data_IF_483487686387
#
_entry.id   IF_483487686387
#
_cell.length_a   1.000
_cell.length_b   1.000
_cell.length_c   1.000
_cell.angle_alpha   90.00
_cell.angle_beta   90.00
_cell.angle_gamma   90.00
#
_symmetry.space_group_name_H-M   'P 1'
#
loop_
_entity.id
_entity.type
_entity.pdbx_description
1 polymer ?
#
# COMPACT_ATOMS: atom_id res chain seq x y z
N UNK A 1 -20.89 2.59 21.42
CA UNK A 1 -20.54 3.77 20.86
C UNK A 1 -21.90 4.43 21.35
N UNK A 2 -21.67 5.49 21.64
CA UNK A 2 -22.09 6.19 22.91
C UNK A 2 -23.57 7.26 22.41
N UNK A 3 -24.78 7.55 22.50
CA UNK A 3 -25.63 8.31 21.87
C UNK A 3 -25.00 9.73 21.70
N UNK A 4 -23.65 10.42 22.21
CA UNK A 4 -23.51 11.49 22.41
C UNK A 4 -22.43 11.86 21.24
N UNK A 5 -21.47 10.84 20.90
CA UNK A 5 -20.99 10.74 19.24
C UNK A 5 -21.78 10.66 17.89
N UNK A 6 -22.92 10.22 18.34
CA UNK A 6 -23.70 10.18 17.10
C UNK A 6 -24.34 11.67 17.03
N UNK A 7 -24.22 12.65 18.20
CA UNK A 7 -25.01 14.00 18.22
C UNK A 7 -24.11 14.85 17.68
N UNK A 8 -23.09 14.49 18.07
CA UNK A 8 -21.57 15.49 16.97
C UNK A 8 -21.43 14.65 15.39
N UNK A 9 -21.65 13.68 15.17
CA UNK A 9 -21.93 13.57 13.55
C UNK A 9 -23.11 14.16 13.13
N UNK A 10 -24.12 14.25 13.59
CA UNK A 10 -24.88 15.23 13.08
C UNK A 10 -24.79 17.12 13.10
N UNK A 11 -23.88 17.20 14.30
CA UNK A 11 -23.77 18.38 14.12
C UNK A 11 -22.89 18.99 12.79
N UNK A 12 -22.01 17.84 12.29
CA UNK A 12 -20.55 18.05 11.52
C UNK A 12 -21.62 17.60 10.00
N UNK A 13 -22.56 17.38 9.68
CA UNK A 13 -22.87 17.31 9.14
C UNK A 13 -24.12 18.28 8.49
N UNK A 14 -24.63 18.69 9.49
CA UNK A 14 -25.71 20.07 9.70
C UNK A 14 -24.19 21.21 9.03
N UNK A 15 -23.18 21.46 9.46
CA UNK A 15 -22.43 22.38 9.11
C UNK A 15 -21.73 22.23 7.90
N UNK A 16 -21.72 21.27 7.07
CA UNK A 16 -21.76 20.30 5.57
C UNK A 16 -22.94 20.95 4.80
N UNK A 17 -23.89 20.64 5.74
CA UNK A 17 -25.09 20.61 4.68
C UNK A 17 -25.47 22.38 4.27
N UNK A 18 -25.08 23.10 5.62
CA UNK A 18 -25.35 24.24 5.17
C UNK A 18 -24.21 25.03 4.30
N UNK A 19 -22.42 24.74 4.72
CA UNK A 19 -21.81 25.39 3.79
C UNK A 19 -21.60 24.80 2.12
N UNK A 20 -22.42 23.65 2.14
CA UNK A 20 -22.93 23.58 0.52
C UNK A 20 -23.95 24.30 0.45
N UNK A 21 -25.19 24.77 0.78
CA UNK A 21 -26.02 26.00 0.58
C UNK A 21 -25.19 27.25 0.14
N UNK A 22 -24.54 27.95 1.46
CA UNK A 22 -23.71 28.81 0.93
C UNK A 22 -23.13 29.03 -0.04
N UNK A 23 -22.57 27.99 -0.65
CA UNK A 23 -21.79 28.09 -1.26
C UNK A 23 -22.75 27.27 -3.41
N UNK A 24 -24.03 27.46 -3.08
CA UNK A 24 -24.92 27.13 -4.89
C UNK A 24 -24.65 25.68 -4.47
N UNK A 25 -24.41 24.50 -3.76
CA UNK A 25 -24.11 23.45 -4.29
C UNK A 25 -25.50 22.79 -3.85
N UNK A 26 -25.60 21.64 -4.46
CA UNK A 26 -26.28 21.11 -4.38
C UNK A 26 -26.42 19.14 -3.72
N UNK A 27 -26.99 18.96 -2.79
CA UNK A 27 -26.12 17.71 -2.61
C UNK A 27 -26.70 16.24 -3.31
N UNK A 28 -26.40 15.33 -3.61
CA UNK A 28 -26.84 14.26 -3.97
C UNK A 28 -27.09 13.19 -3.41
N UNK A 29 -28.17 13.20 -2.60
CA UNK A 29 -28.43 11.94 -1.82
C UNK A 29 -28.57 11.16 -2.04
N UNK A 30 -28.80 10.57 -3.33
CA UNK A 30 -28.88 9.43 -3.82
C UNK A 30 -27.40 8.84 -4.13
N UNK A 31 -26.13 9.39 -4.33
CA UNK A 31 -25.13 9.13 -4.84
C UNK A 31 -24.29 9.48 -3.07
N UNK A 32 -24.64 9.67 -1.88
CA UNK A 32 -24.14 9.84 -0.63
C UNK A 32 -24.41 8.82 0.14
N UNK A 33 -22.93 8.16 0.58
CA UNK A 33 -22.98 6.84 1.24
C UNK A 33 -22.33 6.77 2.55
N UNK A 34 -22.76 6.49 3.39
CA UNK A 34 -21.55 6.28 4.51
C UNK A 34 -21.21 4.79 5.14
N UNK A 35 -20.30 4.52 5.64
CA UNK A 35 -19.18 3.27 6.14
C UNK A 35 -19.33 3.39 7.50
N UNK A 36 -19.55 2.61 8.31
CA UNK A 36 -19.24 2.41 9.95
C UNK A 36 -18.23 1.23 9.58
N UNK A 37 -17.25 2.01 9.97
CA UNK A 37 -15.63 0.95 10.38
C UNK A 37 -16.11 0.02 11.99
N UNK A 38 -16.02 -1.17 11.91
CA UNK A 38 -16.43 -1.95 12.95
C UNK A 38 -15.43 -2.95 12.79
N UNK A 39 -15.31 -3.46 13.80
CA UNK A 39 -14.31 -4.73 14.34
C UNK A 39 -15.87 -6.10 13.73
N UNK A 40 -15.27 -6.94 13.16
CA UNK A 40 -16.14 -8.45 12.19
C UNK A 40 -16.11 -9.13 13.90
N UNK A 41 -15.84 -9.38 14.86
CA UNK A 41 -16.10 -10.33 16.12
C UNK A 41 -17.15 -8.92 17.06
N UNK A 42 -17.24 -7.86 16.79
CA UNK A 42 -18.39 -7.09 17.67
C UNK A 42 -19.80 -7.13 17.36
N UNK A 43 -20.88 -7.67 17.77
CA UNK A 43 -21.76 -7.24 17.48
C UNK A 43 -22.48 -5.63 18.05
N UNK A 44 -22.76 -5.17 16.43
CA UNK A 44 -23.31 -3.69 16.12
C UNK A 44 -24.39 -3.76 15.86
N UNK A 45 -26.00 -3.35 16.88
CA UNK A 45 -27.35 -2.86 16.34
C UNK A 45 -27.06 -2.04 14.93
N UNK A 46 -27.27 -2.60 13.48
CA UNK A 46 -26.88 -1.91 11.88
C UNK A 46 -28.40 -0.93 11.90
N UNK A 47 -28.98 -0.67 12.52
CA UNK A 47 -30.06 0.29 12.30
C UNK A 47 -29.96 1.84 13.01
N UNK A 48 -28.70 1.79 12.60
CA UNK A 48 -27.90 3.56 12.39
C UNK A 48 -28.61 3.90 11.40
N UNK A 49 -28.70 4.93 11.43
CA UNK A 49 -29.33 5.89 10.04
C UNK A 49 -28.36 7.21 10.40
N UNK A 50 -28.32 7.88 9.39
CA UNK A 50 -27.55 9.21 9.27
C UNK A 50 -28.79 10.17 8.71
N UNK A 51 -29.74 11.44 9.34
CA UNK A 51 -30.43 12.18 8.29
C UNK A 51 -29.56 13.23 7.90
N UNK A 52 -29.60 13.46 6.12
CA UNK A 52 -29.05 14.80 6.15
C UNK A 52 -29.77 15.24 4.85
N UNK A 53 -29.96 16.61 5.34
CA UNK A 53 -31.42 17.11 4.54
C UNK A 53 -32.34 16.57 4.16
N UNK A 54 -33.32 16.33 5.24
CA UNK A 54 -34.25 15.08 5.51
C UNK A 54 -34.48 14.19 4.81
N UNK A 55 -33.16 13.29 4.43
CA UNK A 55 -33.27 11.91 3.80
C UNK A 55 -32.23 10.98 4.71
N UNK A 56 -32.91 10.12 4.79
CA UNK A 56 -32.40 8.93 5.51
C UNK A 56 -31.54 8.17 4.90
N UNK A 57 -30.24 8.49 5.41
CA UNK A 57 -29.00 7.30 4.75
C UNK A 57 -28.82 6.47 5.15
N UNK A 58 -28.77 4.92 5.21
CA UNK A 58 -28.48 4.03 5.65
C UNK A 58 -26.84 3.63 5.68
N UNK A 59 -26.17 2.86 6.45
CA UNK A 59 -24.61 2.47 6.18
C UNK A 59 -24.72 1.66 5.20
N UNK A 60 -23.70 1.43 4.33
CA UNK A 60 -23.24 0.32 2.94
C UNK A 60 -22.17 -0.17 4.19
N UNK A 61 -21.85 -1.35 2.84
CA UNK A 61 -20.64 -2.59 3.73
C UNK A 61 -19.54 -2.14 2.73
N UNK A 62 -19.12 -1.78 1.70
CA UNK A 62 -18.48 -1.09 0.87
C UNK A 62 -18.62 0.13 0.19
N UNK A 63 -17.53 1.17 0.28
CA UNK A 63 -17.74 2.13 -0.18
C UNK A 63 -16.83 2.41 -1.64
N UNK A 64 -16.51 3.05 -2.23
CA UNK A 64 -15.10 2.84 -3.32
C UNK A 64 -15.13 4.88 -3.24
N UNK A 65 -13.59 5.09 -2.66
CA UNK A 65 -13.16 6.23 -2.49
C UNK A 65 -11.71 6.25 -3.39
N UNK A 66 -11.84 7.17 -4.20
CA UNK A 66 -10.74 7.75 -5.19
C UNK A 66 -10.35 6.09 -5.99
N UNK A 67 -10.79 5.49 -6.12
CA UNK A 67 -11.00 4.13 -7.08
C UNK A 67 -10.76 3.04 -5.98
N UNK A 68 -10.70 3.30 -4.98
CA UNK A 68 -10.19 2.22 -3.97
C UNK A 68 -11.55 1.57 -3.31
N UNK A 69 -11.88 -0.06 -2.90
CA UNK A 69 -13.09 -0.31 -2.57
C UNK A 69 -12.45 -0.29 -1.09
N UNK A 70 -13.48 0.59 -0.11
CA UNK A 70 -12.69 0.40 1.17
C UNK A 70 -14.55 -0.53 2.20
N UNK A 71 -14.13 -1.84 2.80
CA UNK A 71 -15.01 -2.59 3.11
C UNK A 71 -15.16 -2.16 4.80
N UNK A 72 -16.26 -1.99 5.43
CA UNK A 72 -16.50 -1.67 7.20
C UNK A 72 -15.68 -2.45 7.97
N UNK A 73 -14.84 -4.03 7.39
CA UNK A 73 -13.85 -4.34 8.71
C UNK A 73 -12.70 -3.65 8.32
N UNK A 74 -12.34 -3.02 7.50
CA UNK A 74 -11.08 -2.79 6.31
C UNK A 74 -10.22 -4.08 6.38
N UNK A 75 -10.57 -5.14 5.74
CA UNK A 75 -9.98 -6.35 5.62
C UNK A 75 -9.51 -6.46 3.77
N UNK A 76 -10.13 -5.26 2.79
CA UNK A 76 -9.51 -5.65 2.13
C UNK A 76 -9.57 -6.26 0.92
N UNK A 77 -10.94 -7.49 1.40
CA UNK A 77 -11.25 -8.22 -0.14
C UNK A 77 -11.68 -8.37 -1.03
N UNK A 78 -12.74 -7.19 -1.30
CA UNK A 78 -13.40 -6.67 -2.08
C UNK A 78 -12.18 -6.17 -3.03
N UNK A 79 -11.21 -4.85 -2.50
CA UNK A 79 -10.35 -4.65 -3.37
C UNK A 79 -9.35 -5.38 -4.21
N UNK A 80 -9.27 -6.84 -3.17
CA UNK A 80 -8.19 -7.77 -3.88
C UNK A 80 -8.66 -8.23 -5.15
N UNK A 81 -10.27 -9.14 -4.66
CA UNK A 81 -10.81 -9.73 -5.58
C UNK A 81 -10.85 -8.62 -6.82
N UNK A 82 -11.44 -7.17 -6.97
CA UNK A 82 -11.52 -6.36 -7.61
C UNK A 82 -9.88 -6.13 -8.73
N UNK A 83 -8.92 -6.44 -7.81
CA UNK A 83 -7.77 -5.98 -8.43
C UNK A 83 -7.07 -7.07 -9.11
N UNK A 84 -7.44 -8.52 -8.52
CA UNK A 84 -7.48 -9.70 -9.32
C UNK A 84 -7.40 -9.69 -10.15
N UNK A 85 -9.17 -9.16 -10.88
CA UNK A 85 -9.97 -9.06 -12.03
C UNK A 85 -9.17 -8.35 -13.32
N UNK A 86 -8.79 -7.51 -12.40
CA UNK A 86 -8.39 -5.86 -13.39
C UNK A 86 -6.54 -7.23 -14.13
N UNK A 87 -5.99 -7.52 -13.13
CA UNK A 87 -4.47 -8.17 -13.52
C UNK A 87 -4.71 -9.82 -14.04
N UNK A 88 -5.87 -9.94 -13.92
CA UNK A 88 -6.27 -11.29 -15.28
C UNK A 88 -6.41 -10.75 -16.50
N UNK A 89 -7.72 -9.71 -16.58
CA UNK A 89 -7.24 -9.38 -17.85
C UNK A 89 -6.17 -8.52 -18.64
N UNK A 90 -5.46 -8.04 -17.99
CA UNK A 90 -4.51 -7.44 -18.35
C UNK A 90 -3.26 -8.82 -18.77
N UNK A 91 -3.17 -10.16 -17.90
CA UNK A 91 -2.55 -11.06 -18.02
C UNK A 91 -3.16 -11.87 -19.74
N UNK A 92 -4.55 -11.61 -19.95
CA UNK A 92 -4.72 -12.42 -20.89
C UNK A 92 -4.57 -11.06 -22.07
N UNK A 93 -4.75 -10.04 -21.87
CA UNK A 93 -3.99 -9.23 -23.47
C UNK A 93 -2.56 -9.83 -23.36
N UNK A 94 -1.78 -9.86 -22.53
CA UNK A 94 -0.07 -10.05 -22.60
C UNK A 94 -0.06 -11.91 -23.15
N UNK A 95 -1.21 -12.43 -22.81
CA UNK A 95 -0.91 -13.71 -23.60
C UNK A 95 -0.93 -13.45 -25.15
N UNK A 96 -2.20 -12.47 -25.93
CA UNK A 96 -2.20 -13.01 -27.09
C UNK A 96 -0.92 -12.11 -27.32
N UNK A 97 -0.67 -11.10 -26.68
CA UNK A 97 0.26 -9.81 -27.12
C UNK A 97 1.62 -10.55 -27.23
N UNK A 98 2.14 -11.57 -26.90
CA UNK A 98 3.09 -12.35 -26.80
C UNK A 98 3.31 -12.69 -28.00
N UNK A 99 2.58 -13.26 -28.58
CA UNK A 99 2.69 -14.40 -29.74
C UNK A 99 3.29 -12.94 -31.31
N UNK A 100 2.59 -11.68 -31.24
CA UNK A 100 2.43 -10.90 -32.56
C UNK A 100 3.73 -9.70 -32.36
N UNK A 101 4.12 -9.78 -30.67
CA UNK A 101 4.97 -8.11 -30.35
C UNK A 101 6.29 -8.65 -29.80
N UNK A 102 7.11 -7.85 -29.86
CA UNK A 102 8.15 -8.01 -29.43
C UNK A 102 8.35 -7.67 -28.18
N UNK A 103 9.21 -8.50 -27.12
CA UNK A 103 9.68 -8.31 -25.64
C UNK A 103 9.47 -7.19 -25.07
N UNK A 104 10.05 -6.04 -25.84
CA UNK A 104 9.88 -4.80 -25.39
C UNK A 104 8.38 -4.44 -25.23
N UNK A 105 7.87 -4.14 -26.46
CA UNK A 105 6.38 -3.52 -26.65
C UNK A 105 5.22 -4.56 -25.30
N UNK A 106 5.42 -6.01 -25.04
CA UNK A 106 5.30 -6.69 -23.87
C UNK A 106 5.41 -6.27 -22.74
N UNK A 107 6.79 -5.81 -22.74
CA UNK A 107 7.19 -5.18 -21.52
C UNK A 107 6.25 -3.80 -21.09
N UNK A 108 6.51 -2.97 -22.03
CA UNK A 108 5.65 -1.57 -22.35
C UNK A 108 3.98 -1.74 -21.48
N UNK A 109 3.60 -2.71 -22.30
CA UNK A 109 2.30 -2.93 -22.20
C UNK A 109 1.94 -3.57 -20.47
N UNK A 110 2.88 -4.60 -20.26
CA UNK A 110 2.76 -5.23 -18.81
C UNK A 110 3.00 -3.87 -17.85
N UNK A 111 4.22 -2.90 -18.09
CA UNK A 111 3.83 -1.99 -16.96
C UNK A 111 2.75 -0.78 -16.42
N UNK A 112 2.37 -0.63 -18.35
CA UNK A 112 0.98 -0.02 -18.18
C UNK A 112 -0.48 -0.51 -17.52
N UNK A 113 -0.10 -1.65 -17.79
CA UNK A 113 -1.73 -2.52 -17.54
C UNK A 113 -2.10 -3.30 -16.24
N UNK A 114 -0.44 -3.72 -15.97
CA UNK A 114 -0.63 -4.65 -14.91
C UNK A 114 0.62 -3.78 -13.67
N UNK A 115 1.83 -3.54 -13.93
CA UNK A 115 2.13 -2.59 -12.79
C UNK A 115 1.10 -1.34 -12.11
N UNK A 116 0.89 -0.57 -13.38
CA UNK A 116 0.01 0.22 -12.59
C UNK A 116 -0.82 0.31 -11.77
N UNK A 117 -1.77 -0.75 -11.84
CA UNK A 117 -2.99 -1.10 -10.97
C UNK A 117 -2.62 -1.53 -9.56
N UNK A 118 -1.43 -2.27 -9.81
CA UNK A 118 -1.00 -2.93 -8.92
C UNK A 118 0.26 -2.13 -7.22
N UNK A 119 0.54 -0.98 -8.30
CA UNK A 119 0.96 0.18 -6.89
C UNK A 119 -0.07 1.02 -6.68
N UNK A 120 -0.95 1.13 -7.60
CA UNK A 120 -2.24 2.17 -7.24
C UNK A 120 -2.68 2.23 -5.70
N UNK A 121 -2.54 3.35 -4.82
CA UNK A 121 -3.14 2.89 -4.02
C UNK A 121 -2.63 1.80 -2.17
N UNK A 122 -1.46 0.89 -2.91
CA UNK A 122 -0.86 -0.19 -2.40
C UNK A 122 -0.41 0.07 -0.97
N UNK A 123 -0.11 1.30 -0.48
CA UNK A 123 0.39 1.96 1.15
C UNK A 123 -1.15 1.46 1.90
N UNK A 124 -2.02 1.49 1.15
CA UNK A 124 -3.25 1.46 1.90
C UNK A 124 -3.67 0.18 1.98
N UNK A 125 -4.13 -0.73 1.19
CA UNK A 125 -4.66 -2.09 1.00
C UNK A 125 -3.61 -3.31 0.79
N UNK A 126 -1.95 -2.88 1.20
CA UNK A 126 -1.40 -4.38 1.11
C UNK A 126 -1.20 -4.63 2.46
N UNK A 127 -1.72 -4.26 3.21
CA UNK A 127 -1.71 -4.87 4.81
C UNK A 127 -3.06 -5.86 4.86
N UNK A 128 -3.34 -6.16 3.91
CA UNK A 128 -4.65 -7.15 4.00
C UNK A 128 -3.84 -8.61 4.39
N UNK A 129 -4.62 -9.83 4.61
CA UNK A 129 -4.27 -11.44 4.82
C UNK A 129 -3.43 -11.39 3.65
N UNK A 130 -2.51 -12.76 4.20
CA UNK A 130 -1.23 -13.44 3.32
C UNK A 130 -1.94 -13.96 2.15
N UNK A 131 -3.34 -14.87 2.49
CA UNK A 131 -3.69 -15.72 1.39
C UNK A 131 -4.49 -14.20 0.66
N UNK A 132 -4.81 -12.98 0.41
CA UNK A 132 -4.82 -12.52 -0.58
C UNK A 132 -3.90 -11.85 -1.11
N UNK A 133 -2.69 -11.70 -0.70
CA UNK A 133 -1.40 -11.52 -1.05
C UNK A 133 -0.86 -12.59 -2.31
N UNK A 134 -1.19 -13.83 -1.70
CA UNK A 134 -0.76 -15.05 -2.57
C UNK A 134 -1.65 -14.79 -3.81
N UNK A 135 -3.12 -14.43 -3.98
CA UNK A 135 -3.96 -14.64 -5.06
C UNK A 135 -2.59 -13.92 -5.58
N UNK A 136 -2.35 -12.29 -5.63
CA UNK A 136 -1.89 -11.38 -6.69
C UNK A 136 -0.53 -11.92 -6.95
N UNK A 137 0.06 -12.03 -5.94
CA UNK A 137 1.30 -13.30 -6.65
C UNK A 137 1.42 -14.19 -7.46
N UNK A 138 0.22 -15.14 -7.29
CA UNK A 138 0.33 -16.09 -8.41
C UNK A 138 -0.29 -15.62 -9.74
N UNK A 139 -0.91 -14.41 -9.65
CA UNK A 139 -0.98 -13.71 -10.91
C UNK A 139 0.14 -12.89 -11.60
N UNK A 140 0.87 -12.51 -11.25
CA UNK A 140 2.13 -11.86 -11.21
C UNK A 140 3.14 -13.08 -11.65
N UNK A 141 3.28 -14.43 -11.19
CA UNK A 141 4.20 -15.75 -11.44
C UNK A 141 3.41 -16.20 -13.02
N UNK A 142 2.21 -15.96 -13.05
CA UNK A 142 1.57 -16.15 -14.35
C UNK A 142 2.05 -15.82 -15.49
N UNK A 143 1.87 -14.30 -14.87
CA UNK A 143 2.69 -13.52 -15.94
C UNK A 143 3.80 -13.27 -16.72
N UNK A 144 4.91 -13.63 -15.82
CA UNK A 144 6.04 -14.06 -15.93
C UNK A 144 6.40 -15.18 -17.06
N UNK A 145 6.07 -16.15 -16.59
CA UNK A 145 5.84 -17.37 -17.59
C UNK A 145 5.09 -17.01 -18.78
N UNK A 146 4.16 -16.63 -18.89
CA UNK A 146 3.77 -15.88 -20.61
C UNK A 146 5.08 -15.14 -21.45
N UNK A 147 5.39 -14.26 -20.63
CA UNK A 147 6.65 -13.46 -21.27
C UNK A 147 7.16 -13.94 -21.32
N UNK A 148 8.03 -14.81 -20.64
CA UNK A 148 9.29 -15.68 -21.08
C UNK A 148 9.10 -17.28 -21.98
N UNK A 149 7.95 -17.57 -22.37
CA UNK A 149 7.36 -18.67 -23.15
C UNK A 149 7.41 -19.83 -21.98
N UNK A 150 7.92 -19.95 -21.13
CA UNK A 150 7.97 -21.19 -20.25
C UNK A 150 7.02 -21.71 -19.61
N UNK A 151 6.85 -22.98 -19.54
CA UNK A 151 6.14 -23.46 -18.56
C UNK A 151 5.40 -23.36 -17.57
N UNK A 152 4.49 -23.91 -17.21
CA UNK A 152 3.53 -23.39 -16.30
C UNK A 152 4.22 -23.80 -14.62
N UNK A 153 4.82 -25.21 -14.64
CA UNK A 153 5.63 -24.99 -13.73
C UNK A 153 7.04 -24.67 -13.14
N UNK A 154 7.78 -23.83 -14.42
CA UNK A 154 8.60 -23.59 -14.54
C UNK A 154 8.95 -22.23 -13.29
N UNK A 155 9.98 -22.68 -12.54
CA UNK A 155 11.02 -21.39 -11.39
C UNK A 155 10.83 -20.58 -12.19
N UNK A 156 10.15 -19.56 -11.21
CA UNK A 156 10.15 -18.20 -11.78
C UNK A 156 11.33 -17.44 -11.28
N UNK A 157 12.25 -17.69 -9.87
CA UNK A 157 12.89 -16.47 -9.87
C UNK A 157 13.74 -16.04 -11.12
N UNK A 158 14.90 -17.21 -11.93
CA UNK A 158 15.06 -16.85 -13.13
C UNK A 158 14.09 -16.01 -13.95
N UNK A 159 13.46 -15.81 -13.97
CA UNK A 159 12.32 -15.39 -15.07
C UNK A 159 12.02 -13.45 -14.80
N UNK A 160 12.28 -13.73 -13.98
CA UNK A 160 12.16 -12.36 -12.74
C UNK A 160 13.42 -11.41 -13.09
N UNK A 161 14.71 -12.38 -13.02
CA UNK A 161 15.99 -11.79 -13.12
C UNK A 161 15.76 -11.42 -14.90
N UNK A 162 15.38 -12.28 -15.55
CA UNK A 162 16.01 -12.37 -17.20
C UNK A 162 15.02 -11.03 -17.64
N UNK A 163 13.27 -11.07 -16.85
CA UNK A 163 12.69 -9.51 -17.65
C UNK A 163 12.78 -8.73 -17.00
N UNK A 164 13.96 -8.37 -15.82
CA UNK A 164 14.16 -7.32 -14.94
C UNK A 164 13.09 -6.85 -14.15
N UNK A 165 11.83 -7.93 -13.83
CA UNK A 165 10.84 -7.22 -13.08
C UNK A 165 11.19 -7.92 -11.33
N UNK A 166 10.27 -6.87 -10.63
CA UNK A 166 10.67 -6.81 -9.24
C UNK A 166 8.97 -7.91 -8.90
N UNK A 167 9.58 -8.71 -7.80
CA UNK A 167 8.83 -9.74 -7.44
C UNK A 167 7.41 -8.96 -6.60
N UNK A 168 6.35 -9.47 -6.65
CA UNK A 168 4.79 -8.29 -6.08
C UNK A 168 5.08 -7.92 -4.71
N UNK A 169 5.81 -8.90 -3.82
CA UNK A 169 6.15 -8.14 -2.13
C UNK A 169 6.96 -7.54 -2.31
N UNK A 170 8.00 -7.17 -3.22
CA UNK A 170 8.95 -6.55 -2.62
C UNK A 170 8.69 -5.00 -4.10
N UNK A 171 7.45 -5.23 -4.72
CA UNK A 171 7.22 -4.04 -5.00
C UNK A 171 6.32 -3.06 -3.92
N UNK A 172 5.60 -4.21 -2.76
CA UNK A 172 4.98 -3.58 -1.85
C UNK A 172 5.97 -3.08 -0.51
N UNK A 173 7.85 -3.66 -0.59
CA UNK A 173 8.64 -3.37 0.04
C UNK A 173 8.80 -1.74 -0.51
N UNK A 174 8.87 -1.72 -1.48
CA UNK A 174 9.48 -0.42 -2.00
C UNK A 174 8.89 0.50 -2.29
N UNK A 175 7.42 0.31 -2.14
CA UNK A 175 6.50 1.38 -1.98
C UNK A 175 6.46 2.04 -0.46
N UNK A 176 6.47 0.97 0.28
CA UNK A 176 6.37 1.60 1.71
C UNK A 176 7.85 2.16 2.33
N UNK A 177 9.01 1.60 1.60
CA UNK A 177 10.21 2.49 1.67
C UNK A 177 10.28 3.38 1.15
N UNK A 178 9.44 4.16 0.01
CA UNK A 178 9.32 5.32 -0.48
C UNK A 178 8.79 6.49 0.10
N UNK A 179 7.32 6.43 0.78
CA UNK A 179 6.48 6.69 1.68
C UNK A 179 7.28 7.24 2.92
N UNK A 180 8.40 6.37 3.69
CA UNK A 180 8.94 6.81 4.49
C UNK A 180 10.38 7.74 4.04
N UNK A 181 11.16 7.27 3.32
CA UNK A 181 11.93 7.88 2.64
C UNK A 181 11.24 9.59 2.37
N UNK A 182 10.10 9.69 1.90
CA UNK A 182 9.23 10.89 1.68
C UNK A 182 9.15 11.90 2.84
N UNK A 183 8.92 10.94 3.69
CA UNK A 183 8.65 11.48 5.44
C UNK A 183 9.93 11.54 6.06
N UNK A 184 10.87 11.18 5.55
CA UNK A 184 12.67 11.78 6.26
C UNK A 184 12.90 12.68 6.10
N UNK A 185 12.71 13.48 4.61
CA UNK A 185 12.81 14.30 3.44
C UNK A 185 12.16 14.81 3.90
N UNK A 186 10.75 15.28 4.51
CA UNK A 186 10.05 16.77 5.11
C UNK A 186 8.98 16.60 3.77
N UNK A 187 8.57 15.76 2.41
CA UNK A 187 8.18 15.99 1.28
C UNK A 187 6.77 15.47 1.72
N UNK A 188 6.50 14.79 2.48
CA UNK A 188 4.81 14.25 3.00
C UNK A 188 3.88 15.33 3.07
N UNK A 189 2.49 15.32 2.95
CA UNK A 189 2.18 16.24 3.19
C UNK A 189 1.94 16.43 4.92
N UNK A 190 1.53 17.47 5.48
CA UNK A 190 1.31 17.89 7.07
C UNK A 190 0.95 16.89 7.71
N UNK A 191 -0.49 16.14 7.33
CA UNK A 191 -1.52 15.54 7.84
C UNK A 191 -0.39 13.84 8.06
N UNK A 192 0.38 13.54 7.08
CA UNK A 192 0.84 12.19 7.27
C UNK A 192 1.99 12.19 8.24
N UNK A 193 2.85 13.75 8.25
CA UNK A 193 4.10 13.68 8.95
C UNK A 193 4.03 13.44 10.91
N UNK A 194 2.34 13.16 10.97
CA UNK A 194 2.28 12.94 12.59
C UNK A 194 2.77 11.36 12.31
N UNK A 195 2.20 10.26 11.24
CA UNK A 195 2.27 9.17 11.32
C UNK A 195 3.59 8.79 11.82
N UNK A 196 5.08 8.97 11.59
CA UNK A 196 6.45 8.98 12.02
C UNK A 196 6.69 9.77 12.78
N UNK A 197 7.56 9.21 13.75
CA UNK A 197 8.32 9.77 14.66
C UNK A 197 10.04 9.55 14.53
N UNK A 198 11.07 10.42 14.17
CA UNK A 198 11.94 10.41 14.58
C UNK A 198 12.46 9.74 16.21
N UNK A 199 13.56 8.57 15.79
CA UNK A 199 14.14 8.50 17.43
C UNK A 199 14.84 9.47 17.71
N UNK A 200 14.76 9.91 19.01
CA UNK A 200 15.68 11.24 19.53
C UNK A 200 16.30 10.29 20.56
N UNK A 201 17.20 9.69 19.82
CA UNK A 201 18.05 8.53 21.51
C UNK A 201 19.57 9.62 21.22
N UNK A 202 19.81 10.14 22.52
CA UNK A 202 20.49 11.42 22.98
C UNK A 202 21.79 10.24 23.87
N UNK A 203 21.20 9.06 24.07
CA UNK A 203 22.00 8.29 25.32
C UNK A 203 22.86 7.02 24.94
N UNK A 204 24.37 6.72 24.81
CA UNK A 204 25.17 5.57 24.78
C UNK A 204 25.26 4.67 24.01
N UNK A 205 25.83 5.39 22.74
CA UNK A 205 26.00 4.50 21.53
C UNK A 205 27.70 5.05 21.30
N UNK A 206 28.69 4.16 20.59
CA UNK A 206 30.02 4.01 19.92
C UNK A 206 29.49 5.19 18.69
N UNK A 207 30.65 6.30 17.84
CA UNK A 207 30.47 7.29 17.23
C UNK A 207 29.76 6.27 16.26
N UNK A 208 30.00 5.24 16.23
CA UNK A 208 29.65 4.65 13.95
C UNK A 208 28.38 4.21 14.39
N UNK A 209 27.30 3.70 15.78
CA UNK A 209 26.33 3.29 15.74
C UNK A 209 25.50 4.37 15.35
N UNK A 210 26.35 6.20 15.98
CA UNK A 210 25.20 7.28 16.54
C UNK A 210 24.41 7.40 14.79
N UNK A 211 25.49 7.48 13.65
CA UNK A 211 24.94 7.59 12.56
C UNK A 211 24.04 7.61 11.97
N UNK A 212 23.91 6.04 12.27
CA UNK A 212 23.18 5.05 12.16
C UNK A 212 21.67 5.66 12.36
N UNK A 213 21.80 5.55 13.94
CA UNK A 213 20.30 5.50 15.09
C UNK A 213 19.54 6.78 14.90
N UNK A 214 20.73 7.93 14.31
CA UNK A 214 19.87 9.44 13.69
C UNK A 214 18.98 9.51 12.73
N UNK A 215 18.89 8.12 12.14
CA UNK A 215 17.99 8.19 10.79
C UNK A 215 16.96 6.82 11.15
N UNK A 216 16.78 6.15 12.48
CA UNK A 216 16.16 5.21 12.65
C UNK A 216 14.47 6.03 13.62
N UNK A 217 13.69 5.34 13.07
CA UNK A 217 12.18 5.55 13.21
C UNK A 217 11.42 4.93 14.49
N UNK A 218 11.17 5.80 15.66
CA UNK A 218 9.94 5.14 16.98
C UNK A 218 9.38 4.11 16.48
N UNK A 219 9.16 2.88 16.79
CA UNK A 219 8.29 2.09 16.59
C UNK A 219 7.19 2.24 17.53
N UNK A 220 6.57 2.26 16.78
CA UNK A 220 4.88 2.62 17.80
C UNK A 220 4.89 1.76 18.23
N UNK A 221 4.62 1.72 19.82
CA UNK A 221 3.69 0.77 20.67
C UNK A 221 2.24 0.21 20.23
N UNK A 222 2.38 -0.66 20.04
CA UNK A 222 1.00 -1.77 19.65
C UNK A 222 -0.03 -2.51 20.87
N UNK A 223 -1.05 -2.42 20.55
CA UNK A 223 -1.74 -3.22 21.71
C UNK A 223 -2.00 -4.66 21.05
N UNK A 224 -2.46 -4.70 19.61
CA UNK A 224 -2.90 -5.61 18.49
C UNK A 224 -2.11 -6.14 17.51
N UNK A 225 -2.24 -7.44 17.36
CA UNK A 225 -1.58 -8.15 16.00
C UNK A 225 -2.54 -7.31 15.00
N UNK A 226 -3.41 -7.74 14.63
CA UNK A 226 -4.15 -6.96 13.94
C UNK A 226 -4.73 -6.07 12.85
N UNK A 227 -5.02 -4.73 14.46
CA UNK A 227 -4.98 -3.55 13.80
C UNK A 227 -3.33 -2.51 14.25
N UNK A 228 -2.98 -3.46 15.15
CA UNK A 228 -1.22 -2.65 15.45
C UNK A 228 -0.39 -2.77 14.48
N UNK A 229 -0.09 -4.35 14.58
CA UNK A 229 1.28 -4.62 13.94
C UNK A 229 1.16 -4.39 12.40
N UNK A 230 -0.17 -4.71 12.14
CA UNK A 230 -0.76 -4.36 10.19
C UNK A 230 -0.74 -2.96 9.62
N UNK A 231 -0.78 -2.39 10.72
CA UNK A 231 -0.84 -0.70 10.62
C UNK A 231 0.30 -0.40 9.46
N UNK A 232 0.06 0.49 8.61
CA UNK A 232 1.08 0.92 7.91
C UNK A 232 2.38 1.21 8.59
N UNK A 233 2.02 2.18 9.71
CA UNK A 233 2.66 3.25 10.63
C UNK A 233 3.97 2.01 10.90
N UNK A 234 3.21 1.14 11.72
CA UNK A 234 4.25 -0.21 12.32
C UNK A 234 4.83 -0.99 11.28
N UNK A 235 4.41 -0.87 10.29
CA UNK A 235 5.66 -1.71 8.73
C UNK A 235 6.13 -1.13 8.64
N UNK A 236 6.10 0.11 7.84
CA UNK A 236 6.85 1.27 7.47
C UNK A 236 8.25 1.40 8.16
N UNK A 237 7.78 1.66 9.84
CA UNK A 237 8.73 2.17 10.25
C UNK A 237 9.38 0.53 10.55
N UNK A 238 9.02 -0.13 10.99
CA UNK A 238 10.08 -1.74 10.84
C UNK A 238 10.70 -1.92 9.69
N UNK A 239 10.01 -1.61 8.65
CA UNK A 239 11.09 -2.53 7.47
C UNK A 239 11.93 -1.36 6.82
N UNK A 240 11.95 0.24 6.87
CA UNK A 240 12.73 0.94 7.82
C UNK A 240 14.41 0.78 8.05
N UNK A 241 13.56 0.56 9.74
CA UNK A 241 14.89 0.44 10.20
C UNK A 241 15.52 -0.68 9.68
N UNK A 242 14.79 -1.49 9.48
CA UNK A 242 15.55 -2.98 8.99
C UNK A 242 16.82 -2.74 7.99
N UNK A 243 16.16 -1.86 6.96
CA UNK A 243 17.02 -1.28 5.85
C UNK A 243 17.79 -0.37 6.60
N UNK A 244 17.98 0.70 7.17
CA UNK A 244 19.13 1.20 7.49
C UNK A 244 20.13 0.75 8.73
N UNK A 245 19.54 -0.77 9.54
CA UNK A 245 20.53 -1.31 10.34
C UNK A 245 20.96 -2.36 9.49
N UNK A 246 20.61 -3.42 8.93
CA UNK A 246 20.75 -4.52 8.33
C UNK A 246 21.58 -4.34 6.76
N UNK A 247 21.26 -3.23 6.17
CA UNK A 247 21.88 -3.28 4.68
C UNK A 247 22.94 -2.48 4.84
N UNK A 248 23.29 -1.80 5.62
CA UNK A 248 24.91 -0.73 6.05
C UNK A 248 25.97 -2.54 6.27
N UNK A 249 25.45 -3.86 6.55
CA UNK A 249 26.72 -4.81 6.57
C UNK A 249 26.11 -5.59 5.40
N UNK A 250 25.70 -5.45 4.54
CA UNK A 250 25.67 -6.67 3.46
C UNK A 250 26.23 -5.91 2.12
N UNK A 251 26.30 -4.88 2.04
CA UNK A 251 26.38 -3.71 0.89
C UNK A 251 27.78 -3.47 0.04
N UNK A 252 28.70 -4.33 0.16
CA UNK A 252 30.07 -4.40 -1.00
C UNK A 252 29.62 -4.51 -2.06
N UNK A 253 28.42 -5.08 -2.47
CA UNK A 253 27.70 -5.74 -4.03
C UNK A 253 26.48 -5.05 -4.44
N UNK A 254 25.82 -4.62 -3.31
CA UNK A 254 24.63 -4.11 -3.79
C UNK A 254 24.20 -2.54 -3.93
N UNK A 255 25.22 -1.55 -2.92
CA UNK A 255 25.71 -0.55 -2.67
C UNK A 255 24.37 0.23 -2.55
N UNK A 256 23.38 -0.14 -2.29
CA UNK A 256 22.47 0.58 -1.27
C UNK A 256 22.68 1.06 0.18
N UNK A 257 23.07 1.89 0.68
CA UNK A 257 23.61 2.63 1.22
C UNK A 257 22.23 3.66 1.27
N UNK A 258 21.33 3.76 2.60
CA UNK A 258 19.99 4.54 2.45
C UNK A 258 21.07 6.14 3.07
N UNK A 259 21.81 5.68 3.60
CA UNK A 259 22.23 7.65 4.31
C UNK A 259 22.61 8.32 3.08
N UNK A 260 23.43 7.77 1.72
CA UNK A 260 23.82 8.47 0.48
C UNK A 260 22.81 8.70 -0.05
N UNK A 261 21.18 8.43 -0.32
CA UNK A 261 20.18 8.70 -1.51
C UNK A 261 19.54 9.89 -1.04
N UNK A 262 19.68 10.59 -2.08
CA UNK A 262 19.10 12.14 -2.11
C UNK A 262 17.66 12.39 -2.37
N UNK A 263 17.07 11.54 -3.27
CA UNK A 263 15.70 11.86 -3.86
C UNK A 263 15.28 10.30 -4.13
N UNK A 264 14.08 10.63 -4.75
CA UNK A 264 13.41 9.10 -4.53
C UNK A 264 13.41 8.52 -6.07
N UNK A 265 13.81 9.03 -7.02
CA UNK A 265 14.74 8.31 -8.34
C UNK A 265 15.57 7.11 -7.96
N UNK A 266 16.67 7.79 -7.39
CA UNK A 266 17.71 7.04 -6.56
C UNK A 266 17.52 6.19 -6.15
N UNK A 267 16.50 6.49 -4.80
CA UNK A 267 15.78 5.47 -3.82
C UNK A 267 15.41 4.02 -4.96
N UNK A 268 14.58 4.40 -6.21
CA UNK A 268 13.67 3.03 -6.85
C UNK A 268 14.53 2.29 -7.52
N UNK A 269 15.53 3.14 -8.03
CA UNK A 269 16.73 2.35 -9.11
C UNK A 269 17.40 1.26 -8.01
N UNK A 270 18.31 2.16 -6.82
CA UNK A 270 18.91 1.34 -5.78
C UNK A 270 18.20 0.43 -5.19
N UNK A 271 16.94 0.28 -4.93
CA UNK A 271 15.65 -0.88 -4.73
C UNK A 271 15.64 -2.02 -5.30
N UNK A 272 15.51 -1.79 -7.00
CA UNK A 272 15.24 -2.19 -7.75
C UNK A 272 16.10 -3.08 -7.71
N UNK A 273 17.80 -2.37 -8.05
CA UNK A 273 18.86 -3.01 -7.97
C UNK A 273 19.27 -3.99 -7.09
N UNK A 274 18.69 -4.27 -6.00
CA UNK A 274 18.82 -4.50 -4.36
C UNK A 274 18.15 -6.03 -4.72
N UNK A 275 16.74 -5.66 -4.80
CA UNK A 275 15.72 -7.29 -5.03
C UNK A 275 16.22 -8.17 -6.03
N UNK A 276 16.48 -7.22 -7.03
CA UNK A 276 17.27 -8.41 -8.17
C UNK A 276 18.04 -8.91 -8.39
N UNK A 277 19.54 -8.44 -7.30
CA UNK A 277 20.07 -9.11 -6.97
C UNK A 277 19.76 -9.95 -6.27
N UNK A 278 19.22 -9.86 -4.72
CA UNK A 278 18.95 -10.88 -4.22
C UNK A 278 18.03 -12.04 -4.39
N UNK A 279 17.44 -12.05 -5.66
CA UNK A 279 17.16 -13.16 -6.37
C UNK A 279 18.16 -14.39 -7.12
N UNK A 280 19.33 -13.90 -7.62
CA UNK A 280 20.51 -14.24 -7.71
C UNK A 280 20.82 -15.29 -6.72
N UNK A 281 20.96 -14.98 -5.55
CA UNK A 281 21.24 -15.81 -4.17
C UNK A 281 20.45 -16.94 -3.64
N UNK A 282 19.14 -17.11 -4.03
CA UNK A 282 18.21 -17.83 -3.74
C UNK A 282 18.30 -18.52 -5.20
#
# INVERSE_FOLDING_TARGET
MTLLRLTEHQFFLALVSTWLRLNKLSLNSGKTEFILFRSPNRPVNLDIFINLDGKRLKPVKFVKYLGILIDEHLSWNTQIQHLCKKLSRATGILSKLRHNAPLKTCLSVYFALFYQPLIYGCNVWSLTSEGNLDKIEKIQKKVVRILTFSDFNSPTNELFIRLKIVKFRDILKMQHLKLTFEHTKNVTPVELRKLFNICSYEHSASLSLKSVRKKCLEIPKTKTVLFGNKSLRYHCVTLWNHFVTNVINLDAKTNLDMTRIYNVHQLKRKLRKHFLYMYTLV
#
